data_IF_080890264302
#
_entry.id   IF_080890264302
#
_cell.length_a   1.000
_cell.length_b   1.000
_cell.length_c   1.000
_cell.angle_alpha   90.00
_cell.angle_beta   90.00
_cell.angle_gamma   90.00
#
_symmetry.space_group_name_H-M   'P 1'
#
loop_
_entity.id
_entity.type
_entity.pdbx_description
1 polymer ?
#
# COMPACT_ATOMS: atom_id res chain seq x y z
N UNK A 1 -3.44 -12.93 2.20
CA UNK A 1 -2.72 -12.17 2.72
C UNK A 1 -3.52 -10.81 3.39
N UNK A 2 -3.59 -10.16 3.79
CA UNK A 2 -4.37 -9.41 4.74
C UNK A 2 -3.45 -8.11 5.45
N UNK A 3 -4.50 -6.99 5.91
CA UNK A 3 -3.83 -5.69 5.94
C UNK A 3 -4.86 -5.22 7.69
N UNK A 4 -4.74 -4.57 8.53
CA UNK A 4 -5.01 -3.57 9.26
C UNK A 4 -4.93 -2.56 9.52
N UNK A 5 -5.36 -1.65 10.44
CA UNK A 5 -5.15 -0.67 10.94
C UNK A 5 -5.81 -0.35 12.36
N UNK A 6 -5.67 0.62 13.08
CA UNK A 6 -6.22 1.05 14.42
C UNK A 6 -6.30 2.94 13.91
N UNK A 7 -7.09 3.84 14.26
CA UNK A 7 -6.90 5.05 14.54
C UNK A 7 -7.71 5.53 15.86
N UNK A 8 -6.63 6.78 16.48
CA UNK A 8 -6.91 6.92 17.99
C UNK A 8 -7.04 8.33 17.87
N UNK A 9 -7.65 8.89 19.14
CA UNK A 9 -7.86 10.07 18.97
C UNK A 9 -6.72 10.61 19.69
N UNK A 10 -6.77 11.65 20.33
CA UNK A 10 -5.89 12.72 20.98
C UNK A 10 -5.80 12.18 22.56
N UNK A 11 -6.30 11.47 23.10
CA UNK A 11 -6.57 10.85 23.97
C UNK A 11 -6.03 9.29 24.27
N UNK A 12 -5.70 8.92 22.80
CA UNK A 12 -5.27 7.49 23.15
C UNK A 12 -6.42 6.54 23.11
N UNK A 13 -7.93 7.38 22.60
CA UNK A 13 -8.94 6.12 22.58
C UNK A 13 -9.10 5.82 21.18
N UNK A 14 -9.42 4.10 21.13
CA UNK A 14 -9.39 3.82 19.71
C UNK A 14 -11.05 4.52 19.47
N UNK A 15 -10.75 5.11 18.46
CA UNK A 15 -11.69 5.27 17.25
C UNK A 15 -12.35 4.43 16.30
N UNK A 16 -11.35 3.88 15.68
CA UNK A 16 -11.54 3.24 14.49
C UNK A 16 -10.94 2.14 14.25
N UNK A 17 -11.19 0.55 13.66
CA UNK A 17 -10.19 -0.24 13.26
C UNK A 17 -10.54 -0.34 12.12
N UNK A 18 -9.82 -1.05 11.80
CA UNK A 18 -10.12 -1.63 9.83
C UNK A 18 -9.04 -2.71 9.44
N UNK A 19 -9.59 -4.13 9.57
CA UNK A 19 -9.19 -4.87 8.53
C UNK A 19 -9.52 -5.76 7.53
N UNK A 20 -9.03 -5.75 6.27
CA UNK A 20 -9.37 -6.78 5.20
C UNK A 20 -8.49 -7.59 4.60
N UNK A 21 -9.03 -8.38 3.63
CA UNK A 21 -7.84 -9.13 2.72
C UNK A 21 -7.11 -8.66 1.70
N UNK A 22 -6.45 -8.94 1.58
CA UNK A 22 -5.53 -8.04 0.79
C UNK A 22 -5.57 -9.06 -0.80
N UNK A 23 -5.76 -8.70 -1.94
CA UNK A 23 -5.96 -9.48 -3.06
C UNK A 23 -4.65 -10.41 -3.30
N UNK A 24 -4.48 -11.55 -3.26
CA UNK A 24 -3.27 -12.61 -3.96
C UNK A 24 -2.68 -12.37 -5.19
N UNK A 25 -3.31 -11.07 -6.23
CA UNK A 25 -2.05 -10.95 -6.71
C UNK A 25 -0.83 -9.81 -6.30
N UNK A 26 0.18 -10.64 -6.88
CA UNK A 26 1.80 -10.36 -6.23
C UNK A 26 1.73 -10.48 -4.82
N UNK A 27 1.92 -11.70 -4.36
CA UNK A 27 2.20 -12.04 -2.86
C UNK A 27 3.61 -11.11 -1.71
N UNK A 28 3.17 -10.25 -1.00
CA UNK A 28 4.57 -9.76 -0.23
C UNK A 28 3.61 -9.22 0.98
N UNK A 29 4.05 -9.40 2.37
CA UNK A 29 3.86 -9.05 3.50
C UNK A 29 4.05 -7.22 3.60
N UNK A 30 5.44 -6.56 2.55
CA UNK A 30 5.08 -5.42 2.49
C UNK A 30 4.37 -4.67 1.53
N UNK A 31 3.48 -5.81 0.82
CA UNK A 31 2.52 -4.88 0.13
C UNK A 31 1.20 -4.95 1.10
N UNK A 32 0.92 -5.48 2.24
CA UNK A 32 0.12 -5.59 3.22
C UNK A 32 0.05 -4.32 3.89
N UNK A 33 1.36 -4.16 4.83
CA UNK A 33 2.18 -2.56 5.11
C UNK A 33 1.34 -1.83 4.03
N UNK A 34 1.62 -1.28 2.69
CA UNK A 34 1.27 -0.49 2.39
C UNK A 34 0.07 -0.17 2.33
N UNK A 35 -0.73 -1.35 2.17
CA UNK A 35 -1.93 -1.14 1.68
C UNK A 35 -3.04 -0.65 2.65
N UNK A 36 -2.28 -1.05 4.27
CA UNK A 36 -2.85 -0.61 5.55
C UNK A 36 -2.79 0.72 5.48
N UNK A 37 -1.63 1.47 5.01
CA UNK A 37 -1.17 2.58 5.14
C UNK A 37 -2.05 3.63 4.01
N UNK A 38 -2.53 3.08 2.78
CA UNK A 38 -3.53 3.17 1.68
C UNK A 38 -4.94 3.70 2.30
N UNK A 39 -5.17 2.37 2.87
CA UNK A 39 -6.77 2.44 3.32
C UNK A 39 -6.84 3.35 4.68
N UNK A 40 -6.06 3.55 5.36
CA UNK A 40 -6.16 4.76 6.94
C UNK A 40 -6.04 6.08 5.86
N UNK A 41 -4.89 6.58 5.12
CA UNK A 41 -5.29 7.56 3.92
C UNK A 41 -5.98 8.02 3.66
N UNK A 42 -7.03 6.59 3.18
CA UNK A 42 -8.87 6.64 2.31
C UNK A 42 -9.41 7.37 3.57
N UNK A 43 -9.44 6.57 4.83
CA UNK A 43 -10.47 6.77 5.50
C UNK A 43 -10.48 8.32 5.85
N UNK A 44 -9.30 9.11 6.10
CA UNK A 44 -9.07 10.15 6.84
C UNK A 44 -10.15 11.19 5.97
N UNK A 45 -10.56 12.32 6.13
CA UNK A 45 -11.11 13.55 5.77
C UNK A 45 -10.23 14.85 5.41
N UNK A 46 -10.33 15.27 4.43
CA UNK A 46 -9.53 16.64 4.21
C UNK A 46 -9.02 17.16 4.82
N UNK A 47 -7.89 17.39 4.74
CA UNK A 47 -6.50 18.52 5.58
C UNK A 47 -6.35 18.33 6.91
N UNK A 48 -6.83 16.99 7.17
CA UNK A 48 -6.25 16.42 8.31
C UNK A 48 -4.87 16.38 8.68
N UNK A 49 -4.38 16.49 9.28
CA UNK A 49 -3.04 16.25 10.10
C UNK A 49 -3.29 14.65 11.24
N UNK A 50 -2.06 13.64 10.42
CA UNK A 50 -1.80 12.67 11.42
C UNK A 50 -0.65 12.16 11.34
N UNK A 51 0.10 11.16 12.72
CA UNK A 51 0.98 10.57 13.30
C UNK A 51 0.66 9.14 12.74
N UNK A 52 1.42 8.10 11.80
CA UNK A 52 1.25 6.77 11.66
C UNK A 52 2.81 6.14 12.24
N UNK A 53 1.69 5.32 13.08
CA UNK A 53 2.96 4.67 13.80
C UNK A 53 2.95 3.43 13.43
N UNK A 54 3.79 2.97 12.92
CA UNK A 54 4.51 1.30 11.99
C UNK A 54 5.83 0.84 12.28
N UNK A 55 6.17 -0.50 12.79
CA UNK A 55 6.75 -1.45 13.19
C UNK A 55 7.39 -1.46 11.45
N UNK A 56 6.91 -0.94 10.44
CA UNK A 56 7.72 -1.99 9.12
C UNK A 56 9.13 -0.33 8.78
N UNK A 57 10.03 -0.88 8.90
CA UNK A 57 11.13 0.04 8.68
C UNK A 57 11.06 0.23 7.05
N UNK A 58 10.66 -0.58 6.38
CA UNK A 58 11.01 -0.81 4.53
C UNK A 58 9.89 0.64 4.54
N UNK A 59 8.66 0.58 4.99
CA UNK A 59 7.30 1.40 4.69
C UNK A 59 7.98 2.90 4.87
N UNK A 60 8.98 3.08 6.11
CA UNK A 60 9.14 4.33 6.11
C UNK A 60 10.94 4.72 5.15
N UNK A 61 11.61 3.85 4.93
CA UNK A 61 12.33 4.15 3.83
C UNK A 61 11.45 4.49 2.44
N UNK A 62 10.72 3.77 2.19
CA UNK A 62 10.21 4.34 0.93
C UNK A 62 9.26 5.53 0.88
N UNK A 63 8.75 5.52 1.96
CA UNK A 63 7.94 6.97 2.42
C UNK A 63 8.97 7.83 1.58
N UNK A 64 10.27 8.05 2.16
CA UNK A 64 11.32 8.99 2.08
C UNK A 64 11.71 8.89 0.77
N UNK A 65 11.25 8.10 -0.24
CA UNK A 65 11.97 7.89 -1.52
C UNK A 65 10.48 8.18 -2.53
N UNK A 66 9.23 8.20 -2.16
CA UNK A 66 8.23 8.33 -2.78
C UNK A 66 7.43 9.42 -2.34
N UNK A 67 8.05 9.99 -1.63
CA UNK A 67 6.52 11.08 -0.76
C UNK A 67 7.81 12.47 -0.43
N UNK A 68 8.69 11.86 0.20
CA UNK A 68 9.19 13.12 0.59
C UNK A 68 10.52 13.63 0.60
N UNK A 69 11.00 13.32 -0.79
CA UNK A 69 12.43 13.36 -1.96
C UNK A 69 11.34 13.45 -3.54
N UNK A 70 11.92 14.50 -4.07
CA UNK A 70 11.69 14.57 -5.44
C UNK A 70 11.84 13.63 -6.20
N UNK A 71 10.13 13.25 -6.91
CA UNK A 71 10.10 11.99 -7.95
C UNK A 71 11.11 11.71 -8.70
N UNK A 72 11.70 10.79 -9.10
CA UNK A 72 12.64 10.24 -9.91
C UNK A 72 12.11 9.03 -10.72
N UNK A 73 11.94 8.83 -11.77
CA UNK A 73 11.59 7.71 -13.05
C UNK A 73 11.97 6.58 -12.69
N UNK A 74 13.34 6.20 -11.63
CA UNK A 74 13.81 5.46 -11.50
C UNK A 74 12.43 4.21 -9.98
N UNK A 75 11.84 5.06 -9.41
CA UNK A 75 10.71 4.41 -8.55
C UNK A 75 9.58 3.53 -9.07
N UNK A 76 9.60 4.25 -10.68
CA UNK A 76 8.69 3.15 -11.41
C UNK A 76 9.16 1.48 -11.63
N UNK A 77 10.38 1.46 -11.30
CA UNK A 77 10.70 0.30 -11.33
C UNK A 77 11.30 -0.28 -9.84
N UNK A 78 10.26 -0.09 -9.04
CA UNK A 78 10.41 -0.71 -7.35
C UNK A 78 8.99 -1.38 -7.42
N UNK A 79 9.18 -2.75 -6.62
CA UNK A 79 7.76 -3.28 -5.67
C UNK A 79 6.60 -2.12 -5.74
N UNK A 80 5.53 -2.80 -5.85
CA UNK A 80 4.49 -1.80 -5.40
C UNK A 80 4.12 -0.37 -5.89
N UNK A 81 5.03 0.03 -7.33
CA UNK A 81 4.98 1.58 -6.90
C UNK A 81 3.84 2.47 -7.38
N UNK A 82 2.77 1.72 -7.69
CA UNK A 82 1.25 1.71 -7.83
C UNK A 82 0.68 2.07 -6.95
N UNK A 83 1.04 1.50 -5.88
CA UNK A 83 0.04 1.39 -4.67
C UNK A 83 0.98 2.69 -3.68
N UNK A 84 2.28 2.77 -3.96
CA UNK A 84 3.10 4.18 -3.72
C UNK A 84 2.80 5.30 -4.11
N UNK A 85 1.95 5.54 -5.71
CA UNK A 85 1.55 6.48 -6.89
C UNK A 85 0.04 6.38 -5.89
N UNK A 86 -0.67 5.41 -5.54
CA UNK A 86 -1.59 5.59 -5.05
C UNK A 86 -1.57 6.89 -3.52
N UNK A 87 -1.09 5.96 -2.77
CA UNK A 87 -0.52 7.00 -1.57
C UNK A 87 -0.08 8.40 -1.48
N UNK A 88 0.30 8.82 -2.90
CA UNK A 88 0.83 9.69 -2.98
C UNK A 88 -0.53 10.89 -3.54
N UNK A 89 -1.35 9.98 -4.00
CA UNK A 89 -2.29 10.92 -4.37
C UNK A 89 -3.34 11.49 -3.74
N UNK A 90 -3.71 10.31 -2.62
CA UNK A 90 -4.51 10.48 -1.43
C UNK A 90 -3.47 11.88 -0.59
N UNK A 91 -2.71 12.04 -0.18
CA UNK A 91 -1.67 13.12 0.16
C UNK A 91 -2.51 14.51 -0.44
N UNK A 92 -1.64 14.26 -1.90
CA UNK A 92 -2.30 15.38 -2.35
C UNK A 92 -3.48 15.56 -2.62
N UNK A 93 -4.46 14.91 -3.02
CA UNK A 93 -5.94 15.74 -3.28
C UNK A 93 -6.55 15.51 -2.33
N UNK A 94 -6.14 15.38 -1.22
CA UNK A 94 -6.88 15.46 0.21
C UNK A 94 -6.07 16.51 0.98
N UNK A 95 -5.22 16.95 0.55
CA UNK A 95 -4.42 18.01 1.34
C UNK A 95 -3.98 17.25 2.86
N UNK A 96 -3.15 16.24 2.94
CA UNK A 96 -2.84 15.64 4.34
C UNK A 96 -2.17 15.79 4.61
N UNK A 97 -1.80 15.89 6.26
CA UNK A 97 -0.33 16.17 6.68
C UNK A 97 -0.18 15.03 7.38
N UNK A 98 0.91 14.47 6.93
CA UNK A 98 1.46 12.69 7.69
C UNK A 98 2.94 12.78 7.86
N UNK A 99 2.52 12.39 9.28
CA UNK A 99 4.08 12.06 9.91
C UNK A 99 4.14 10.46 9.93
N UNK A 100 5.57 9.83 9.52
CA UNK A 100 5.69 8.22 9.82
C UNK A 100 6.79 8.15 11.05
N UNK A 101 6.55 7.60 12.29
CA UNK A 101 6.96 7.23 13.19
C UNK A 101 7.19 6.33 13.92
N UNK A 102 8.64 5.37 13.33
CA UNK A 102 9.17 3.88 14.07
C UNK A 102 8.81 3.81 14.92
N UNK A 103 8.22 2.44 15.04
CA UNK A 103 7.50 1.42 16.74
C UNK A 103 8.58 0.14 16.51
N UNK A 104 9.02 0.24 18.03
CA UNK A 104 10.03 -0.73 17.93
C UNK A 104 9.13 -2.28 17.93
N UNK A 105 9.70 -3.28 16.84
CA UNK A 105 8.78 -4.67 16.71
C UNK A 105 8.87 -5.25 17.82
N UNK A 106 7.87 -5.72 18.07
CA UNK A 106 7.70 -6.74 19.54
C UNK A 106 8.08 -6.35 21.00
N UNK A 107 7.81 -5.27 21.19
CA UNK A 107 8.48 -4.10 22.71
C UNK A 107 7.60 -4.44 23.72
N UNK A 108 6.37 -5.23 23.11
CA UNK A 108 4.55 -5.40 23.92
C UNK A 108 4.17 -4.29 23.82
N UNK A 109 4.58 -3.81 22.36
CA UNK A 109 3.04 -2.01 22.40
C UNK A 109 2.21 -3.05 22.49
N UNK A 110 0.76 -2.96 23.12
CA UNK A 110 -0.54 -3.59 23.23
C UNK A 110 -1.40 -3.41 21.66
N UNK A 111 -1.20 -1.80 21.14
CA UNK A 111 -2.04 -1.15 20.06
C UNK A 111 -1.25 -1.79 18.81
N UNK A 112 0.22 -2.31 18.60
CA UNK A 112 0.78 -3.08 17.45
C UNK A 112 0.51 -4.51 17.77
N UNK A 113 0.18 -5.18 18.45
CA UNK A 113 0.04 -6.72 19.04
C UNK A 113 -1.55 -6.68 18.41
N UNK A 114 -2.69 -5.60 18.59
CA UNK A 114 -3.60 -5.43 18.50
C UNK A 114 -4.28 -5.52 16.75
N UNK A 115 -3.04 -4.61 16.44
CA UNK A 115 -3.30 -4.30 14.54
C UNK A 115 -2.84 -6.03 13.96
N UNK A 116 -1.76 -6.60 14.76
CA UNK A 116 -1.07 -7.93 14.09
C UNK A 116 -2.48 -8.98 14.48
N UNK A 117 -3.12 -9.20 15.39
CA UNK A 117 -4.50 -9.84 15.62
C UNK A 117 -5.59 -9.38 14.87
N UNK A 118 -5.82 -8.58 14.20
CA UNK A 118 -6.44 -7.51 13.20
C UNK A 118 -6.69 -8.04 11.88
N UNK A 119 -5.13 -8.05 11.58
CA UNK A 119 -4.73 -8.51 10.25
C UNK A 119 -4.49 -10.03 10.38
N UNK A 120 -4.20 -10.48 11.35
CA UNK A 120 -4.67 -12.46 11.56
C UNK A 120 -5.79 -12.78 11.12
N UNK A 121 -6.81 -12.30 11.91
CA UNK A 121 -8.21 -12.72 11.56
C UNK A 121 -8.47 -12.13 10.05
N UNK A 122 -8.41 -11.13 9.76
CA UNK A 122 -9.07 -10.63 8.39
C UNK A 122 -7.98 -11.90 7.31
N UNK A 123 -6.87 -12.69 7.63
CA UNK A 123 -6.51 -13.51 6.36
C UNK A 123 -7.28 -14.55 6.21
N UNK A 124 -8.32 -14.94 7.27
CA UNK A 124 -9.18 -15.86 6.72
C UNK A 124 -10.28 -15.02 6.30
N UNK A 125 -10.80 -14.27 5.65
CA UNK A 125 -11.84 -13.45 4.99
C UNK A 125 -11.52 -14.34 3.53
N UNK A 126 -12.52 -13.99 2.64
CA UNK A 126 -13.02 -14.43 1.59
C UNK A 126 -12.35 -14.00 0.62
N UNK A 127 -11.44 -14.32 -0.39
CA UNK A 127 -10.82 -13.29 -1.94
C UNK A 127 -11.69 -12.47 -2.13
N UNK A 128 -11.40 -10.99 -2.10
CA UNK A 128 -12.23 -10.21 -2.93
C UNK A 128 -12.36 -10.35 -4.66
N UNK A 129 -13.56 -10.14 -5.22
CA UNK A 129 -13.80 -10.82 -6.10
C UNK A 129 -13.68 -9.75 -7.08
N UNK A 130 -13.22 -8.23 -6.74
CA UNK A 130 -12.83 -7.49 -7.68
C UNK A 130 -11.81 -7.15 -8.18
N UNK A 131 -11.49 -6.21 -9.32
CA UNK A 131 -10.13 -6.43 -9.90
C UNK A 131 -9.22 -5.32 -8.98
N UNK A 132 -7.99 -6.00 -8.55
CA UNK A 132 -6.97 -5.21 -7.93
C UNK A 132 -6.71 -4.01 -8.54
N UNK A 133 -7.21 -3.39 -9.46
CA UNK A 133 -7.09 -1.96 -9.83
C UNK A 133 -8.21 -1.07 -9.10
N UNK A 134 -9.05 -1.58 -8.40
CA UNK A 134 -10.10 -1.02 -7.94
C UNK A 134 -9.51 -0.57 -6.34
N UNK A 135 -9.05 -0.98 -6.08
CA UNK A 135 -8.06 -0.74 -4.79
C UNK A 135 -6.59 0.46 -4.99
N UNK A 136 -6.71 0.84 -6.54
CA UNK A 136 -5.41 1.46 -6.78
C UNK A 136 -5.65 3.15 -7.06
N UNK A 137 -5.69 4.11 -6.56
CA UNK A 137 -5.83 5.33 -7.01
C UNK A 137 -5.02 6.32 -7.60
N UNK A 138 -4.43 5.43 -8.33
CA UNK A 138 -2.81 6.06 -8.72
C UNK A 138 -3.53 6.72 -10.48
N UNK A 139 -2.88 7.84 -11.04
CA UNK A 139 -2.48 8.22 -12.15
C UNK A 139 -2.00 7.52 -12.95
N UNK A 140 -2.70 7.57 -14.44
CA UNK A 140 -1.93 6.75 -15.42
C UNK A 140 -1.88 5.43 -15.10
N UNK A 141 -2.24 4.38 -14.69
CA UNK A 141 -2.22 2.95 -14.86
C UNK A 141 -2.18 2.39 -15.90
N UNK A 142 -1.00 1.60 -15.85
CA UNK A 142 -1.27 0.68 -17.42
C UNK A 142 -1.71 -0.62 -16.94
N UNK A 143 -2.90 -0.95 -17.73
CA UNK A 143 -3.77 -2.02 -17.53
C UNK A 143 -3.46 -2.76 -18.61
N UNK A 144 -3.00 -4.70 -18.75
CA UNK A 144 -3.09 -5.61 -19.58
C UNK A 144 -4.07 -6.91 -19.44
N UNK A 145 -4.84 -6.97 -19.80
CA UNK A 145 -6.59 -7.71 -19.66
C UNK A 145 -6.93 -7.42 -17.99
N UNK A 146 -6.81 -6.00 -18.10
CA UNK A 146 -7.59 -5.27 -16.94
C UNK A 146 -6.72 -5.92 -15.40
N UNK A 147 -5.60 -6.64 -15.75
CA UNK A 147 -4.78 -6.23 -14.74
C UNK A 147 -4.02 -5.01 -14.68
N UNK A 148 -3.39 -4.55 -13.65
CA UNK A 148 -2.53 -3.58 -13.44
C UNK A 148 -1.11 -4.42 -13.46
N UNK A 149 -0.09 -3.09 -14.48
CA UNK A 149 1.22 -3.65 -14.86
C UNK A 149 1.87 -3.00 -13.62
N UNK A 150 2.12 -3.92 -12.84
CA UNK A 150 3.10 -3.81 -11.74
C UNK A 150 4.35 -3.80 -11.89
N UNK A 151 5.07 -4.73 -13.11
CA UNK A 151 5.97 -5.06 -13.37
C UNK A 151 6.74 -3.83 -13.71
N UNK A 152 7.97 -3.39 -13.99
CA UNK A 152 8.87 -2.41 -14.75
C UNK A 152 8.42 -2.90 -16.07
N UNK A 153 8.16 -1.82 -16.41
CA UNK A 153 7.42 -1.14 -17.81
C UNK A 153 8.19 -1.65 -19.21
N UNK A 154 9.48 -1.21 -18.83
CA UNK A 154 10.29 -1.83 -19.87
C UNK A 154 10.62 -3.72 -19.71
N UNK A 155 10.80 -3.94 -18.55
CA UNK A 155 10.20 -5.74 -18.70
C UNK A 155 9.55 -6.11 -19.30
N UNK A 156 8.15 -5.28 -19.00
CA UNK A 156 6.83 -5.84 -19.24
C UNK A 156 6.56 -5.86 -20.67
N UNK A 157 6.86 -4.87 -21.70
CA UNK A 157 6.97 -4.54 -22.91
C UNK A 157 7.94 -5.69 -23.60
N UNK A 158 8.92 -5.79 -23.05
CA UNK A 158 10.37 -7.30 -23.43
C UNK A 158 9.74 -8.22 -23.51
N UNK A 159 9.12 -8.75 -22.58
CA UNK A 159 8.10 -9.93 -22.92
C UNK A 159 7.29 -10.56 -23.18
N UNK A 160 6.60 -8.99 -23.63
CA UNK A 160 5.40 -9.05 -24.77
C UNK A 160 6.07 -9.06 -26.28
N UNK A 161 6.74 -8.37 -26.40
CA UNK A 161 7.89 -8.81 -27.60
C UNK A 161 8.35 -9.66 -27.98
N UNK A 162 9.07 -10.49 -26.27
CA UNK A 162 9.90 -12.29 -26.84
C UNK A 162 8.73 -12.87 -26.92
N UNK A 163 7.51 -12.99 -26.03
CA UNK A 163 6.28 -13.82 -26.55
C UNK A 163 5.71 -14.04 -27.88
N UNK A 164 5.51 -12.89 -28.54
CA UNK A 164 5.43 -12.22 -30.11
C UNK A 164 6.29 -13.15 -30.90
N UNK A 165 7.71 -12.76 -30.78
CA UNK A 165 8.38 -13.58 -31.47
C UNK A 165 8.54 -15.52 -31.82
N UNK A 166 8.32 -15.49 -29.92
CA UNK A 166 8.29 -17.09 -29.78
C UNK A 166 7.02 -17.78 -30.78
N UNK A 167 6.20 -16.65 -30.89
CA UNK A 167 4.65 -17.64 -31.89
C UNK A 167 4.43 -17.34 -32.89
N UNK A 168 5.87 -16.43 -33.70
CA UNK A 168 6.15 -16.30 -35.10
C UNK A 168 7.23 -17.34 -35.31
N UNK A 169 7.43 -18.21 -35.19
CA UNK A 169 8.36 -19.43 -35.44
C UNK A 169 7.32 -20.65 -35.95
#
# INVERSE_FOLDING_TARGET
MSSAWLALDEDDFILESWSDVVPTTYPSAFRSEIYALSSALKALPPHSSVVINTDCASLISFWQQFIETPFIPKLLRQPNHLLWLSVRHYLYTKQLSVTLQKVSAHSGDILNTQVDSLAKDAHFLPQPTFTPSALMEAPCIILYDSLPVEDNIRHFFKSIYEARNLLSF
#
